data_IF_208131711285
#
_entry.id   IF_208131711285
#
_cell.length_a   1.000
_cell.length_b   1.000
_cell.length_c   1.000
_cell.angle_alpha   90.00
_cell.angle_beta   90.00
_cell.angle_gamma   90.00
#
_symmetry.space_group_name_H-M   'P 1'
#
loop_
_entity.id
_entity.type
_entity.pdbx_description
1 polymer ?
#
# COMPACT_ATOMS: atom_id res chain seq x y z
N UNK A 1 -17.50 47.48 37.54
CA UNK A 1 -17.19 48.58 36.75
C UNK A 1 -16.45 48.30 35.26
N UNK A 2 -17.18 48.71 34.40
CA UNK A 2 -16.46 48.99 33.47
C UNK A 2 -15.98 48.17 32.32
N UNK A 3 -16.73 47.95 31.28
CA UNK A 3 -16.78 48.00 30.04
C UNK A 3 -15.43 48.20 29.30
N UNK A 4 -14.78 47.20 28.37
CA UNK A 4 -15.41 47.82 27.02
C UNK A 4 -15.17 46.32 25.67
N UNK A 5 -16.08 46.16 24.70
CA UNK A 5 -16.49 46.39 23.34
C UNK A 5 -15.88 46.24 22.56
N UNK A 6 -16.15 45.42 21.35
CA UNK A 6 -15.88 45.89 19.85
C UNK A 6 -14.39 45.59 19.21
N UNK A 7 -14.54 44.77 18.03
CA UNK A 7 -15.08 44.84 16.36
C UNK A 7 -14.81 43.73 15.92
N UNK A 8 -15.69 43.00 15.58
CA UNK A 8 -16.38 43.24 14.42
C UNK A 8 -15.47 43.21 12.82
N UNK A 9 -16.35 41.85 11.99
CA UNK A 9 -16.06 41.78 10.86
C UNK A 9 -14.67 41.79 9.99
N UNK A 10 -15.77 40.55 9.38
CA UNK A 10 -15.69 40.34 7.68
C UNK A 10 -16.02 38.95 7.63
N UNK A 11 -17.41 38.18 6.53
CA UNK A 11 -17.60 37.37 5.96
C UNK A 11 -16.79 37.71 4.81
N UNK A 12 -16.88 36.44 4.18
CA UNK A 12 -16.37 36.14 2.41
C UNK A 12 -18.09 35.47 2.35
N UNK A 13 -18.49 35.80 1.35
CA UNK A 13 -19.77 34.79 0.32
C UNK A 13 -18.67 34.21 -0.23
N UNK A 14 -19.05 33.16 -0.88
CA UNK A 14 -18.64 33.06 -2.22
C UNK A 14 -20.17 32.15 -3.10
N UNK A 15 -20.38 32.79 -4.05
CA UNK A 15 -21.29 32.82 -5.08
C UNK A 15 -21.39 31.24 -5.75
N UNK A 16 -21.88 30.53 -5.92
CA UNK A 16 -22.55 29.43 -6.49
C UNK A 16 -22.92 29.63 -7.79
N UNK A 17 -22.10 29.73 -8.74
CA UNK A 17 -22.24 29.70 -10.29
C UNK A 17 -22.58 28.61 -10.82
N UNK A 18 -24.02 28.21 -11.02
CA UNK A 18 -24.37 27.05 -11.94
C UNK A 18 -23.88 27.42 -13.41
N UNK A 19 -23.43 26.26 -14.12
CA UNK A 19 -23.37 26.33 -15.34
C UNK A 19 -23.85 25.12 -15.95
N UNK A 20 -24.82 25.26 -16.57
CA UNK A 20 -25.48 24.45 -17.15
C UNK A 20 -24.56 24.28 -19.15
N UNK A 21 -24.33 22.85 -19.12
CA UNK A 21 -23.96 22.77 -20.28
C UNK A 21 -25.22 21.34 -21.35
N UNK A 22 -25.63 22.57 -22.22
CA UNK A 22 -26.37 21.65 -23.08
C UNK A 22 -25.73 21.19 -24.00
N UNK A 23 -26.02 19.58 -24.35
CA UNK A 23 -25.69 18.66 -24.98
C UNK A 23 -26.15 19.15 -27.02
N UNK A 24 -25.04 19.43 -27.57
CA UNK A 24 -24.85 18.72 -29.43
C UNK A 24 -24.91 18.09 -29.40
N UNK A 25 -25.77 17.06 -30.06
CA UNK A 25 -25.73 15.97 -30.94
C UNK A 25 -25.68 16.11 -32.15
N UNK A 26 -24.42 15.91 -33.01
CA UNK A 26 -23.84 16.04 -34.15
C UNK A 26 -23.02 15.34 -34.73
N UNK A 27 -24.30 14.41 -36.15
CA UNK A 27 -24.23 13.50 -36.54
C UNK A 27 -23.65 13.55 -37.98
N UNK A 28 -22.24 13.43 -38.09
CA UNK A 28 -21.87 13.68 -39.72
C UNK A 28 -22.31 12.31 -40.46
N UNK A 29 -22.67 12.36 -41.32
CA UNK A 29 -22.38 11.38 -42.42
C UNK A 29 -21.73 11.26 -43.54
N UNK A 30 -21.02 10.09 -43.98
CA UNK A 30 -20.00 9.70 -44.71
C UNK A 30 -20.28 10.23 -46.33
N UNK A 31 -19.93 10.24 -46.93
CA UNK A 31 -19.82 10.34 -48.32
C UNK A 31 -18.11 9.83 -49.08
N UNK A 32 -18.47 8.67 -49.59
CA UNK A 32 -17.08 8.21 -50.49
C UNK A 32 -16.92 8.89 -51.29
N UNK A 33 -15.61 9.08 -52.05
CA UNK A 33 -15.21 8.79 -53.37
C UNK A 33 -13.88 8.22 -53.59
N UNK A 34 -14.03 6.63 -54.46
CA UNK A 34 -13.01 5.63 -55.01
C UNK A 34 -11.65 6.67 -55.72
N UNK A 35 -10.41 6.32 -55.03
CA UNK A 35 -9.34 5.87 -55.74
C UNK A 35 -8.51 4.55 -55.90
N UNK A 36 -8.24 3.74 -56.59
CA UNK A 36 -7.61 2.68 -56.27
C UNK A 36 -5.63 3.72 -56.31
N UNK A 37 -4.76 3.08 -55.74
CA UNK A 37 -3.26 2.27 -55.82
C UNK A 37 -3.21 1.60 -54.84
N UNK A 38 -2.94 0.17 -55.65
CA UNK A 38 -2.08 -0.83 -54.52
C UNK A 38 -0.77 -0.52 -54.25
N UNK A 39 -0.67 -0.80 -52.94
CA UNK A 39 0.80 -0.79 -52.11
C UNK A 39 0.78 -1.94 -51.32
N UNK A 40 1.43 -2.89 -51.60
CA UNK A 40 2.09 -4.16 -50.73
C UNK A 40 2.33 -3.83 -48.88
N UNK A 41 0.76 -4.49 -48.13
CA UNK A 41 1.26 -4.36 -47.24
C UNK A 41 2.31 -5.01 -46.52
N UNK A 42 2.91 -4.42 -45.80
CA UNK A 42 4.20 -4.65 -44.76
C UNK A 42 3.06 -5.16 -43.55
N UNK A 43 2.84 -6.53 -43.15
CA UNK A 43 2.41 -6.86 -42.13
C UNK A 43 3.55 -6.35 -41.22
N UNK A 44 3.70 -5.12 -39.90
CA UNK A 44 4.37 -5.18 -38.90
C UNK A 44 3.22 -5.57 -38.15
N UNK A 45 3.98 -7.48 -37.29
CA UNK A 45 3.45 -7.84 -36.00
C UNK A 45 4.05 -6.60 -34.97
N UNK A 46 2.76 -5.30 -34.53
CA UNK A 46 3.35 -5.12 -33.78
C UNK A 46 3.30 -5.98 -32.51
N UNK A 47 4.88 -6.80 -32.33
CA UNK A 47 4.96 -6.93 -30.73
C UNK A 47 4.54 -6.30 -29.46
N UNK A 48 3.69 -7.19 -29.05
CA UNK A 48 3.39 -6.54 -27.73
C UNK A 48 4.28 -6.39 -26.74
N UNK A 49 4.34 -5.16 -26.52
CA UNK A 49 5.69 -4.93 -25.29
C UNK A 49 5.43 -5.24 -24.47
N UNK A 50 6.27 -6.62 -23.51
CA UNK A 50 6.03 -6.98 -22.65
C UNK A 50 5.78 -6.36 -21.53
N UNK A 51 5.56 -4.87 -21.40
CA UNK A 51 5.69 -4.51 -19.90
C UNK A 51 4.08 -4.56 -19.78
N UNK A 52 3.36 -4.34 -20.87
CA UNK A 52 1.84 -4.51 -21.08
C UNK A 52 1.62 -5.98 -20.22
N UNK A 53 2.34 -6.97 -20.83
CA UNK A 53 1.86 -8.13 -20.27
C UNK A 53 2.32 -8.29 -19.23
N UNK A 54 3.08 -7.92 -18.63
CA UNK A 54 3.01 -8.08 -16.64
C UNK A 54 2.02 -7.27 -16.01
N UNK A 55 1.59 -6.82 -16.76
CA UNK A 55 0.23 -6.01 -15.67
C UNK A 55 -0.97 -6.96 -16.42
N UNK A 56 -1.10 -7.32 -17.72
CA UNK A 56 -2.72 -7.50 -17.94
C UNK A 56 -2.74 -9.03 -18.59
N UNK A 57 -1.67 -10.14 -18.03
CA UNK A 57 -1.52 -11.50 -18.43
C UNK A 57 -1.40 -12.61 -17.84
N UNK A 58 -2.41 -12.07 -16.48
CA UNK A 58 -3.21 -12.95 -15.74
C UNK A 58 -4.41 -13.21 -15.33
N UNK A 59 -4.99 -13.73 -15.98
CA UNK A 59 -6.67 -13.88 -15.39
C UNK A 59 -7.08 -14.50 -13.85
N UNK A 60 -6.06 -13.18 -13.06
CA UNK A 60 -5.76 -13.96 -11.71
C UNK A 60 -7.18 -13.40 -11.01
N UNK A 61 -7.73 -14.35 -10.67
CA UNK A 61 -8.65 -14.63 -9.87
C UNK A 61 -8.42 -15.51 -8.23
N UNK A 62 -7.72 -14.78 -7.21
CA UNK A 62 -7.44 -14.91 -6.42
C UNK A 62 -8.64 -15.58 -5.24
N UNK A 63 -8.04 -16.54 -4.60
CA UNK A 63 -8.90 -17.08 -3.29
C UNK A 63 -8.77 -15.82 -2.24
N UNK A 64 -9.80 -15.31 -2.24
CA UNK A 64 -9.58 -14.56 -0.43
C UNK A 64 -9.67 -14.86 0.50
N UNK A 65 -9.31 -15.21 1.47
CA UNK A 65 -9.55 -15.25 2.89
C UNK A 65 -9.43 -14.13 3.90
N UNK A 66 -10.43 -13.65 4.38
CA UNK A 66 -10.68 -12.73 5.42
C UNK A 66 -11.08 -12.99 6.81
N UNK A 67 -9.88 -12.84 8.00
CA UNK A 67 -10.08 -13.33 9.13
C UNK A 67 -10.07 -12.38 9.72
N UNK A 68 -11.32 -11.93 10.78
CA UNK A 68 -11.68 -10.89 11.82
C UNK A 68 -11.48 -11.72 12.91
N UNK A 69 -10.66 -10.42 13.96
CA UNK A 69 -10.53 -10.92 15.09
C UNK A 69 -11.58 -10.69 15.84
N UNK A 70 -11.65 -11.86 16.79
CA UNK A 70 -13.28 -11.70 17.65
C UNK A 70 -12.39 -12.19 19.38
N UNK A 71 -11.57 -11.14 19.78
CA UNK A 71 -11.03 -11.10 21.12
C UNK A 71 -11.84 -10.33 21.82
N UNK A 72 -11.43 -10.22 23.02
CA UNK A 72 -12.21 -9.42 24.17
C UNK A 72 -12.05 -8.15 23.73
N UNK A 73 -11.12 -7.55 23.45
CA UNK A 73 -10.57 -6.32 22.97
C UNK A 73 -11.76 -5.83 21.50
N UNK A 74 -12.15 -6.59 20.71
CA UNK A 74 -12.42 -6.60 19.79
C UNK A 74 -14.33 -5.89 19.65
N UNK A 75 -14.78 -6.64 20.90
CA UNK A 75 -16.41 -6.27 21.49
C UNK A 75 -16.47 -4.78 21.30
N UNK A 76 -15.62 -3.69 21.48
CA UNK A 76 -16.01 -2.50 21.23
C UNK A 76 -16.23 -2.03 19.77
N UNK A 77 -15.88 -2.53 19.26
CA UNK A 77 -15.59 -2.12 17.62
C UNK A 77 -17.05 -2.20 17.14
N UNK A 78 -17.88 -3.47 17.50
CA UNK A 78 -18.79 -4.23 16.99
C UNK A 78 -20.19 -4.36 17.94
N UNK A 79 -19.64 -2.92 18.87
CA UNK A 79 -21.24 -2.24 19.42
C UNK A 79 -22.16 -1.66 19.32
N UNK A 80 -22.89 -1.69 18.64
CA UNK A 80 -23.98 -0.44 17.72
C UNK A 80 -23.03 -0.34 16.34
N UNK A 81 -23.44 0.85 15.84
CA UNK A 81 -23.46 1.40 14.46
C UNK A 81 -21.94 1.84 14.57
N UNK A 82 -21.28 0.90 14.31
CA UNK A 82 -19.62 1.77 13.82
C UNK A 82 -18.86 1.89 12.55
N UNK A 83 -18.00 2.78 12.63
CA UNK A 83 -17.45 2.59 10.70
C UNK A 83 -16.37 1.23 10.72
N UNK A 84 -16.22 0.75 11.76
CA UNK A 84 -15.51 -0.35 11.81
C UNK A 84 -16.29 -1.27 10.56
N UNK A 85 -17.83 -1.84 11.11
CA UNK A 85 -18.17 -2.73 10.29
C UNK A 85 -18.60 -1.81 8.78
N UNK A 86 -19.12 -0.78 8.99
CA UNK A 86 -19.11 0.22 7.33
C UNK A 86 -17.62 0.04 6.47
N UNK A 87 -16.90 0.18 7.19
CA UNK A 87 -15.43 0.08 6.45
C UNK A 87 -15.31 -1.35 5.82
N UNK A 88 -15.20 -2.31 6.88
CA UNK A 88 -15.48 -3.56 6.46
C UNK A 88 -15.76 -4.02 5.43
N UNK A 89 -17.53 -3.76 5.82
CA UNK A 89 -18.71 -3.76 4.82
C UNK A 89 -18.02 -3.94 3.36
N UNK A 90 -18.08 -2.25 3.12
CA UNK A 90 -17.35 -1.57 2.28
C UNK A 90 -16.36 -2.18 1.45
N UNK A 91 -15.31 -2.42 2.03
CA UNK A 91 -14.29 -2.94 1.52
C UNK A 91 -14.18 -4.64 0.90
N UNK A 92 -14.66 -5.34 1.75
CA UNK A 92 -15.19 -6.65 1.17
C UNK A 92 -16.10 -6.66 -0.04
N UNK A 93 -17.09 -5.65 -0.17
CA UNK A 93 -18.34 -5.54 -1.06
C UNK A 93 -17.22 -4.76 -2.12
N UNK A 94 -16.24 -4.03 -1.90
CA UNK A 94 -15.87 -3.68 -3.55
C UNK A 94 -14.67 -4.55 -4.02
N UNK A 95 -14.20 -5.31 -3.19
CA UNK A 95 -13.53 -6.26 -3.87
C UNK A 95 -14.07 -7.26 -4.86
N UNK A 96 -15.49 -7.85 -4.25
CA UNK A 96 -16.29 -8.40 -5.36
C UNK A 96 -16.52 -7.24 -6.49
N UNK A 97 -17.33 -6.08 -6.49
CA UNK A 97 -17.53 -5.53 -7.52
C UNK A 97 -16.37 -4.61 -8.53
N UNK A 98 -15.25 -5.06 -8.44
CA UNK A 98 -13.72 -4.93 -8.75
C UNK A 98 -13.54 -5.58 -9.35
N UNK A 99 -14.21 -7.08 -9.08
CA UNK A 99 -13.74 -8.42 -9.66
C UNK A 99 -12.98 -9.05 -9.26
N UNK A 100 -12.28 -8.46 -8.47
CA UNK A 100 -10.78 -8.91 -7.94
C UNK A 100 -10.75 -10.54 -7.41
N UNK A 101 -11.87 -10.96 -7.27
CA UNK A 101 -12.46 -12.85 -6.55
C UNK A 101 -13.81 -12.71 -6.87
N UNK A 102 -13.90 -14.21 -7.35
CA UNK A 102 -15.00 -14.89 -7.62
C UNK A 102 -15.20 -15.70 -6.11
N UNK A 103 -14.23 -15.73 -5.10
CA UNK A 103 -14.14 -16.75 -4.29
C UNK A 103 -13.64 -15.91 -2.90
N UNK A 104 -14.98 -15.60 -2.21
CA UNK A 104 -14.50 -15.22 -0.62
C UNK A 104 -14.51 -15.70 0.32
N UNK A 105 -13.73 -16.02 1.05
CA UNK A 105 -14.16 -17.10 2.47
C UNK A 105 -13.99 -15.66 3.91
N UNK A 106 -14.57 -16.46 4.83
CA UNK A 106 -14.94 -15.20 5.64
C UNK A 106 -14.72 -16.58 7.29
N UNK A 107 -13.88 -15.70 7.57
CA UNK A 107 -13.23 -16.44 9.15
C UNK A 107 -13.50 -15.41 10.73
N UNK A 108 -13.38 -16.00 11.39
CA UNK A 108 -12.78 -15.42 12.85
C UNK A 108 -11.81 -16.14 13.07
N UNK A 109 -11.22 -15.39 13.82
CA UNK A 109 -9.75 -16.06 14.16
C UNK A 109 -9.30 -15.39 15.73
N UNK A 110 -9.10 -16.10 16.34
CA UNK A 110 -8.46 -15.86 17.95
C UNK A 110 -7.12 -17.43 17.76
N UNK A 111 -7.30 -18.22 18.97
CA UNK A 111 -6.46 -19.19 18.98
C UNK A 111 -6.61 -19.98 18.19
N UNK A 112 -7.88 -20.01 17.43
CA UNK A 112 -8.48 -21.24 16.20
C UNK A 112 -8.93 -20.01 14.95
N UNK A 113 -8.72 -20.87 14.34
CA UNK A 113 -9.54 -20.71 12.92
C UNK A 113 -11.01 -21.00 12.64
N UNK A 114 -12.12 -20.26 12.64
CA UNK A 114 -13.21 -20.46 12.93
C UNK A 114 -14.27 -20.10 11.66
N UNK A 115 -14.21 -20.75 10.94
CA UNK A 115 -15.42 -20.73 9.36
C UNK A 115 -16.35 -19.94 9.49
N UNK A 116 -16.96 -19.52 8.66
CA UNK A 116 -18.24 -19.05 8.90
C UNK A 116 -18.78 -19.04 7.28
N UNK A 117 -20.01 -19.48 6.83
CA UNK A 117 -20.58 -20.14 6.09
C UNK A 117 -22.01 -18.55 5.60
N UNK A 118 -21.85 -17.57 6.27
CA UNK A 118 -22.78 -16.74 6.01
C UNK A 118 -22.17 -16.10 4.70
N UNK A 119 -22.97 -15.24 3.66
CA UNK A 119 -22.48 -14.68 2.98
C UNK A 119 -22.05 -13.05 3.58
N UNK A 120 -21.46 -12.48 2.71
CA UNK A 120 -20.83 -11.16 3.29
C UNK A 120 -21.21 -10.06 4.20
N UNK A 121 -22.70 -9.77 3.69
CA UNK A 121 -23.25 -8.81 4.38
C UNK A 121 -24.19 -9.62 5.79
N UNK A 122 -24.63 -11.01 5.30
CA UNK A 122 -25.07 -11.42 6.88
C UNK A 122 -24.11 -11.81 7.90
N UNK A 123 -22.67 -12.16 7.04
CA UNK A 123 -21.77 -11.91 8.05
C UNK A 123 -21.27 -10.73 8.73
N UNK A 124 -21.44 -9.45 8.74
CA UNK A 124 -21.52 -8.03 8.52
C UNK A 124 -22.26 -7.59 9.81
N UNK A 125 -23.80 -7.54 9.07
CA UNK A 125 -24.72 -7.76 10.07
C UNK A 125 -24.92 -8.09 11.17
N UNK A 126 -24.42 -9.23 11.38
CA UNK A 126 -24.07 -10.95 12.39
C UNK A 126 -23.19 -9.90 13.32
N UNK A 127 -22.37 -8.42 13.01
CA UNK A 127 -21.10 -8.30 14.04
C UNK A 127 -21.37 -7.33 15.00
N UNK A 128 -21.59 -8.62 16.31
CA UNK A 128 -22.15 -8.05 17.59
C UNK A 128 -21.40 -8.64 18.33
N UNK A 129 -21.17 -7.95 20.18
CA UNK A 129 -20.47 -8.71 20.76
C UNK A 129 -21.07 -10.04 21.34
N UNK A 130 -22.14 -10.19 21.23
CA UNK A 130 -22.88 -11.61 21.30
C UNK A 130 -22.68 -12.69 20.15
N UNK A 131 -22.60 -12.36 19.41
CA UNK A 131 -22.18 -13.12 18.05
C UNK A 131 -20.62 -13.59 18.41
N UNK A 132 -19.85 -12.62 17.98
CA UNK A 132 -18.10 -12.78 18.72
C UNK A 132 -18.48 -13.67 19.85
N UNK A 133 -18.80 -13.98 20.85
CA UNK A 133 -19.23 -14.86 22.40
C UNK A 133 -19.21 -16.18 22.02
N UNK A 134 -20.28 -16.25 21.19
CA UNK A 134 -20.55 -17.19 20.56
C UNK A 134 -19.91 -18.35 19.52
N UNK A 135 -18.97 -17.99 19.05
CA UNK A 135 -18.21 -19.13 17.83
C UNK A 135 -16.73 -19.36 18.53
N UNK A 136 -16.81 -19.15 19.97
CA UNK A 136 -15.79 -19.61 20.77
C UNK A 136 -14.44 -19.42 20.68
N UNK A 137 -13.34 -20.36 20.82
CA UNK A 137 -12.31 -20.66 20.77
C UNK A 137 -11.40 -19.64 22.13
N UNK A 138 -10.32 -19.04 22.27
CA UNK A 138 -9.53 -18.13 23.59
C UNK A 138 -9.62 -17.16 23.18
N UNK A 139 -10.82 -16.39 23.71
CA UNK A 139 -11.11 -14.28 23.63
C UNK A 139 -10.00 -13.99 24.36
N UNK A 140 -9.27 -14.38 25.44
CA UNK A 140 -8.47 -13.54 26.69
C UNK A 140 -7.83 -13.25 26.44
N UNK A 141 -6.81 -13.73 25.57
CA UNK A 141 -5.55 -13.36 25.10
C UNK A 141 -5.51 -13.15 23.50
N UNK A 142 -4.90 -12.23 23.16
CA UNK A 142 -4.36 -11.91 21.44
C UNK A 142 -2.63 -12.46 21.15
N UNK A 143 -2.35 -13.61 21.19
CA UNK A 143 -1.12 -14.32 20.45
C UNK A 143 -1.43 -13.91 18.80
N UNK A 144 -0.55 -12.76 18.22
CA UNK A 144 -0.54 -12.15 17.43
C UNK A 144 0.27 -13.34 16.43
N UNK A 145 1.12 -13.48 17.01
CA UNK A 145 1.99 -13.96 15.91
C UNK A 145 1.80 -15.31 15.86
N UNK A 146 0.90 -15.98 16.48
CA UNK A 146 0.32 -17.32 16.15
C UNK A 146 -0.93 -17.08 15.45
N UNK A 147 -1.61 -16.16 15.25
CA UNK A 147 -2.51 -15.80 14.07
C UNK A 147 -2.13 -15.65 12.95
N UNK A 148 -0.90 -14.70 12.95
CA UNK A 148 -0.53 -14.73 11.75
C UNK A 148 0.25 -16.31 10.67
N UNK A 149 0.45 -17.19 12.14
CA UNK A 149 1.32 -18.55 11.78
C UNK A 149 0.16 -19.18 11.21
N UNK A 150 -1.42 -19.05 11.85
CA UNK A 150 -2.52 -20.11 11.25
C UNK A 150 -2.68 -19.21 9.47
N UNK A 151 -2.77 -18.19 9.71
CA UNK A 151 -2.74 -17.53 8.66
C UNK A 151 -2.32 -18.22 7.57
N UNK A 152 -0.76 -17.64 7.42
CA UNK A 152 0.83 -18.70 6.90
C UNK A 152 0.46 -19.63 5.96
N UNK A 153 -0.36 -20.95 6.90
CA UNK A 153 -0.40 -22.29 6.82
C UNK A 153 -1.94 -22.27 5.96
N UNK A 154 -2.48 -21.29 5.72
CA UNK A 154 -4.14 -21.72 4.81
C UNK A 154 -3.46 -20.80 3.32
N UNK A 155 -2.15 -20.12 3.20
CA UNK A 155 -1.88 -19.29 2.41
C UNK A 155 -1.04 -20.20 1.09
N UNK A 156 -0.90 -20.01 -0.16
CA UNK A 156 -0.44 -20.23 -0.93
C UNK A 156 -0.26 -19.22 -2.39
N UNK A 157 0.30 -19.22 -3.49
CA UNK A 157 0.58 -18.09 -4.47
C UNK A 157 -0.92 -17.54 -4.94
N UNK A 158 -1.93 -18.71 -4.90
CA UNK A 158 -3.38 -17.71 -5.73
C UNK A 158 -4.17 -17.39 -4.57
N UNK A 159 -3.70 -17.14 -3.36
CA UNK A 159 -4.28 -16.54 -1.83
C UNK A 159 -3.85 -15.26 -1.94
N UNK A 160 -5.06 -14.84 -1.16
CA UNK A 160 -5.03 -13.33 -0.47
C UNK A 160 -5.73 -13.02 0.73
N UNK A 161 -4.95 -12.82 1.87
CA UNK A 161 -5.77 -13.32 3.42
C UNK A 161 -5.40 -11.63 3.70
N UNK A 162 -6.47 -11.45 4.21
CA UNK A 162 -7.04 -10.15 4.83
C UNK A 162 -7.50 -10.63 6.18
N UNK A 163 -6.22 -9.54 7.00
CA UNK A 163 -6.34 -9.77 8.56
C UNK A 163 -6.88 -8.53 8.99
N UNK A 164 -8.06 -8.39 9.85
CA UNK A 164 -8.98 -7.47 10.66
C UNK A 164 -8.43 -7.79 11.78
N UNK A 165 -8.24 -6.79 12.63
CA UNK A 165 -8.05 -6.58 13.67
C UNK A 165 -7.30 -5.40 14.59
N UNK A 166 -7.53 -5.32 16.55
CA UNK A 166 -7.14 -4.24 16.99
C UNK A 166 -5.63 -4.22 16.97
N UNK A 167 -4.79 -5.21 16.76
CA UNK A 167 -3.59 -5.53 16.83
C UNK A 167 -3.02 -5.47 18.08
N UNK A 168 -3.77 -5.54 19.35
CA UNK A 168 -3.41 -5.46 20.57
C UNK A 168 -3.16 -6.55 21.16
N UNK A 169 -1.34 -6.49 21.28
CA UNK A 169 -1.14 -7.96 21.91
C UNK A 169 -1.30 -7.66 23.39
N UNK A 170 -1.25 -9.08 23.82
CA UNK A 170 -2.30 -9.43 25.61
C UNK A 170 -0.75 -10.32 26.02
N UNK A 171 0.22 -9.43 26.74
CA UNK A 171 1.19 -10.42 27.90
C UNK A 171 0.87 -11.14 28.38
N UNK A 172 -0.43 -10.81 29.70
CA UNK A 172 -0.89 -11.08 30.37
C UNK A 172 -0.09 -10.79 31.69
N UNK A 173 -0.81 -10.94 33.32
CA UNK A 173 -0.25 -10.39 34.55
C UNK A 173 0.65 -11.20 34.64
N UNK A 174 1.80 -10.06 35.14
CA UNK A 174 3.18 -10.30 35.51
C UNK A 174 4.28 -11.02 35.13
N UNK A 175 3.65 -10.51 33.45
CA UNK A 175 4.48 -10.52 32.34
C UNK A 175 6.01 -9.05 32.17
N UNK A 176 6.56 -9.21 31.43
CA UNK A 176 7.58 -8.22 31.04
C UNK A 176 6.77 -7.73 29.89
N UNK A 177 6.51 -6.68 30.06
CA UNK A 177 5.79 -5.99 28.86
C UNK A 177 7.03 -6.40 27.15
N UNK A 178 8.05 -5.74 27.38
CA UNK A 178 8.94 -5.92 26.99
C UNK A 178 9.48 -6.61 26.12
N UNK A 179 10.01 -7.78 27.21
CA UNK A 179 10.06 -9.02 26.12
C UNK A 179 8.92 -10.08 26.00
N UNK A 180 7.76 -9.61 26.32
CA UNK A 180 6.89 -10.68 25.37
C UNK A 180 6.71 -9.93 24.05
N UNK A 181 7.08 -8.46 24.26
CA UNK A 181 6.54 -7.86 22.42
C UNK A 181 7.33 -8.00 21.68
N UNK A 182 8.77 -8.18 22.39
CA UNK A 182 10.28 -9.14 21.72
C UNK A 182 9.89 -10.62 20.93
N UNK A 183 9.33 -10.86 21.67
CA UNK A 183 9.21 -12.61 21.51
C UNK A 183 8.17 -12.69 20.82
N UNK A 184 7.11 -11.77 20.62
CA UNK A 184 6.46 -11.68 19.74
C UNK A 184 7.03 -11.60 18.12
N UNK A 185 7.85 -9.85 18.11
CA UNK A 185 8.11 -9.98 16.63
C UNK A 185 9.00 -10.58 16.62
N UNK A 186 10.04 -11.65 16.99
CA UNK A 186 11.16 -12.86 16.92
C UNK A 186 9.87 -13.96 16.27
N UNK A 187 8.29 -14.40 16.69
CA UNK A 187 7.72 -15.32 16.21
C UNK A 187 6.79 -14.85 14.99
N UNK A 188 6.66 -13.45 14.67
CA UNK A 188 6.21 -12.81 13.71
C UNK A 188 7.00 -13.28 12.65
N UNK A 189 8.39 -12.56 12.57
CA UNK A 189 9.43 -12.58 11.70
C UNK A 189 9.84 -14.36 11.50
N UNK A 190 9.73 -15.41 12.47
CA UNK A 190 9.69 -16.69 11.87
C UNK A 190 8.84 -17.20 10.84
N UNK A 191 7.74 -16.94 11.16
CA UNK A 191 6.25 -17.29 10.69
C UNK A 191 6.32 -16.83 9.19
N UNK A 192 6.33 -15.93 9.36
CA UNK A 192 6.86 -14.74 8.01
C UNK A 192 8.00 -15.08 7.06
N UNK A 193 8.76 -15.57 7.38
CA UNK A 193 10.15 -15.58 6.99
C UNK A 193 10.39 -17.33 6.74
N UNK A 194 9.62 -18.20 7.16
CA UNK A 194 9.53 -19.74 6.49
C UNK A 194 8.59 -19.47 5.36
N UNK A 195 7.46 -18.67 5.44
CA UNK A 195 6.51 -18.23 4.26
C UNK A 195 7.25 -18.33 3.48
N UNK A 196 8.14 -16.65 3.77
CA UNK A 196 8.77 -16.10 2.32
C UNK A 196 9.89 -16.94 1.88
N UNK A 197 10.57 -17.78 2.75
CA UNK A 197 11.26 -18.70 2.10
C UNK A 197 11.16 -19.17 0.64
N UNK A 198 9.75 -20.44 0.79
CA UNK A 198 8.78 -21.08 0.10
C UNK A 198 8.24 -20.22 -1.01
N UNK A 199 7.95 -18.66 -1.01
CA UNK A 199 6.86 -18.30 -1.18
C UNK A 199 7.44 -16.62 -1.74
N UNK A 200 8.83 -16.63 -2.38
CA UNK A 200 9.51 -15.14 -2.46
C UNK A 200 8.80 -13.84 -3.02
N UNK A 201 7.53 -14.18 -3.67
CA UNK A 201 6.87 -13.43 -4.03
C UNK A 201 5.51 -12.95 -2.99
N UNK A 202 6.07 -13.10 -1.91
CA UNK A 202 5.40 -12.52 -0.47
C UNK A 202 5.00 -10.87 -0.59
N UNK A 203 4.30 -10.84 -0.59
CA UNK A 203 3.76 -8.96 -0.24
C UNK A 203 3.39 -8.58 1.27
N UNK A 204 3.04 -7.80 1.94
CA UNK A 204 2.31 -7.43 3.20
C UNK A 204 1.87 -5.96 2.87
N UNK A 205 0.73 -6.19 2.86
CA UNK A 205 -0.27 -3.83 3.07
C UNK A 205 -0.29 -4.05 4.25
N UNK A 206 -0.40 -3.16 5.06
CA UNK A 206 -1.26 -2.83 5.87
C UNK A 206 -1.57 -1.35 5.79
N UNK A 207 -2.83 -1.04 6.39
CA UNK A 207 -3.95 0.44 6.69
C UNK A 207 -4.21 0.02 8.13
N UNK A 208 -4.23 1.37 8.39
CA UNK A 208 -4.56 1.51 9.99
C UNK A 208 -5.85 2.74 9.07
N UNK A 209 -6.90 2.47 10.34
CA UNK A 209 -8.07 2.68 10.38
C UNK A 209 -8.37 3.34 11.76
N UNK A 210 -9.77 4.26 11.49
CA UNK A 210 -10.32 5.03 13.01
C UNK A 210 -11.60 4.51 12.79
N UNK A 211 -12.61 3.88 13.81
CA UNK A 211 -13.48 3.65 14.48
C UNK A 211 -13.98 4.12 15.67
N UNK A 212 -15.00 4.18 15.52
CA UNK A 212 -16.20 4.58 16.89
C UNK A 212 -15.79 3.24 17.68
N UNK A 213 -15.17 3.24 19.10
CA UNK A 213 -15.14 1.92 19.85
C UNK A 213 -16.35 2.31 21.40
N UNK A 214 -16.75 1.19 21.93
CA UNK A 214 -17.64 1.33 23.01
C UNK A 214 -17.18 0.02 23.70
N UNK A 215 -16.51 0.00 24.37
CA UNK A 215 -15.80 -1.26 25.26
C UNK A 215 -14.66 -1.57 26.03
N UNK A 216 -14.72 -2.42 26.37
CA UNK A 216 -12.99 -3.13 27.35
C UNK A 216 -12.15 -2.46 26.57
N UNK A 217 -11.10 -1.68 27.00
CA UNK A 217 -9.54 -2.01 26.52
C UNK A 217 -8.80 -2.87 27.79
N UNK A 218 -8.00 -3.27 26.96
CA UNK A 218 -6.98 -4.07 28.23
C UNK A 218 -6.23 -4.04 27.89
N UNK A 219 -5.37 -3.36 29.28
CA UNK A 219 -3.59 -2.92 29.70
C UNK A 219 -3.03 -4.47 29.18
N UNK A 220 -1.61 -4.14 29.54
CA UNK A 220 -0.69 -5.28 29.40
C UNK A 220 -0.87 -6.37 30.70
N UNK A 221 -1.12 -5.82 31.71
CA UNK A 221 -1.70 -6.77 32.95
C UNK A 221 -3.30 -7.30 32.57
N UNK A 222 -3.97 -7.49 31.44
CA UNK A 222 -5.47 -7.76 31.42
C UNK A 222 -6.39 -7.15 32.62
N UNK A 223 -5.97 -5.98 32.58
CA UNK A 223 -7.05 -4.70 33.74
C UNK A 223 -7.83 -3.94 32.36
N UNK A 224 -8.79 -4.33 32.53
CA UNK A 224 -10.15 -4.07 31.28
C UNK A 224 -10.34 -2.54 31.72
N UNK A 225 -10.49 -0.93 31.22
CA UNK A 225 -10.85 0.33 31.08
C UNK A 225 -12.02 0.17 30.28
N UNK A 226 -12.91 0.20 30.95
CA UNK A 226 -14.09 1.04 29.58
C UNK A 226 -14.45 2.10 28.88
N UNK A 227 -14.17 2.12 27.47
CA UNK A 227 -13.78 3.60 26.88
C UNK A 227 -14.84 3.61 26.16
N UNK A 228 -15.22 4.65 25.89
CA UNK A 228 -16.03 5.06 24.33
C UNK A 228 -15.57 6.43 23.72
N UNK A 229 -15.27 6.38 22.33
CA UNK A 229 -14.36 6.90 21.85
C UNK A 229 -13.63 6.99 20.58
N UNK A 230 -12.86 7.17 19.75
CA UNK A 230 -12.24 6.30 18.51
C UNK A 230 -10.50 6.01 18.75
N UNK A 231 -10.89 4.85 18.45
CA UNK A 231 -9.67 3.84 18.54
C UNK A 231 -9.34 2.97 17.03
N UNK A 232 -7.98 2.99 16.64
CA UNK A 232 -7.37 2.45 15.62
C UNK A 232 -8.02 1.01 15.25
N UNK A 233 -7.83 0.86 14.31
CA UNK A 233 -7.78 -1.25 13.92
C UNK A 233 -6.90 -1.14 12.49
N UNK A 234 -6.56 -2.42 12.18
CA UNK A 234 -6.39 -2.41 10.68
C UNK A 234 -6.57 -3.40 10.16
N UNK A 235 -6.25 -3.49 8.60
CA UNK A 235 -6.78 -4.08 7.82
C UNK A 235 -4.95 -4.90 6.91
N UNK A 236 -4.48 -5.74 7.34
CA UNK A 236 -3.72 -6.26 6.79
C UNK A 236 -3.88 -7.37 5.64
N UNK A 237 -3.06 -7.36 4.07
CA UNK A 237 -3.26 -7.98 3.35
C UNK A 237 -1.62 -8.82 3.28
N UNK A 238 -1.84 -10.26 2.58
CA UNK A 238 -0.75 -10.89 2.66
C UNK A 238 -1.13 -11.20 1.50
N UNK A 239 -0.05 -11.36 0.45
CA UNK A 239 -0.29 -11.95 -0.76
C UNK A 239 1.28 -12.05 -1.62
N UNK A 240 0.65 -12.21 -2.92
CA UNK A 240 1.93 -12.32 -3.77
C UNK A 240 1.60 -10.72 -4.50
N UNK A 241 3.24 -10.09 -4.56
CA UNK A 241 3.41 -8.58 -5.03
C UNK A 241 2.14 -8.12 -5.77
N UNK A 242 2.21 -8.85 -7.27
CA UNK A 242 1.34 -9.02 -8.21
C UNK A 242 -0.04 -8.72 -7.76
N UNK A 243 -0.64 -9.85 -7.00
CA UNK A 243 -2.10 -9.94 -6.31
C UNK A 243 -2.35 -8.17 -5.57
N UNK A 244 -1.69 -8.05 -4.48
CA UNK A 244 -1.53 -6.93 -3.69
C UNK A 244 -1.95 -5.62 -4.59
N UNK A 245 -0.88 -5.58 -5.48
CA UNK A 245 -0.70 -4.33 -6.65
C UNK A 245 -2.30 -4.40 -7.48
N UNK A 246 -2.62 -5.50 -7.74
CA UNK A 246 -3.89 -5.73 -8.73
C UNK A 246 -4.75 -5.27 -8.02
N UNK A 247 -4.97 -5.64 -6.69
CA UNK A 247 -5.90 -5.05 -5.56
C UNK A 247 -6.07 -3.49 -5.54
N UNK A 248 -4.66 -3.14 -5.28
CA UNK A 248 -4.76 -1.59 -5.13
C UNK A 248 -5.05 -0.37 -6.08
N UNK A 249 -4.49 -1.59 -7.28
CA UNK A 249 -4.81 -0.50 -8.56
C UNK A 249 -6.59 -0.48 -9.32
N UNK A 250 -6.98 -1.78 -8.95
CA UNK A 250 -8.28 -1.75 -9.36
C UNK A 250 -9.26 -1.14 -8.33
N UNK A 251 -9.08 -1.03 -7.22
CA UNK A 251 -9.94 -0.31 -6.20
C UNK A 251 -9.74 1.03 -6.55
N UNK A 252 -8.18 1.75 -6.68
CA UNK A 252 -8.10 3.30 -7.15
C UNK A 252 -8.64 3.18 -8.64
N UNK A 253 -8.95 3.01 -9.53
CA UNK A 253 -9.25 3.10 -10.90
C UNK A 253 -11.24 3.17 -10.69
N UNK A 254 -11.10 2.29 -9.84
CA UNK A 254 -13.35 1.65 -9.44
C UNK A 254 -13.50 2.99 -8.50
N UNK A 255 -12.37 4.14 -8.19
CA UNK A 255 -12.58 5.03 -6.81
C UNK A 255 -12.84 3.91 -5.85
N UNK A 256 -13.00 3.04 -5.36
CA UNK A 256 -13.28 2.38 -4.21
C UNK A 256 -11.91 2.85 -3.11
N UNK A 257 -12.32 3.63 -2.93
CA UNK A 257 -11.33 3.80 -1.53
C UNK A 257 -11.24 3.36 -0.46
N UNK A 258 -10.98 2.87 0.63
CA UNK A 258 -11.15 2.38 2.12
C UNK A 258 -11.35 3.86 2.37
N UNK A 259 -12.72 4.30 3.29
CA UNK A 259 -13.35 4.78 4.33
C UNK A 259 -12.68 4.69 5.19
N UNK A 260 -12.25 6.19 5.77
CA UNK A 260 -11.51 5.78 7.25
C UNK A 260 -10.08 5.29 7.29
N UNK A 261 -9.67 5.30 6.18
CA UNK A 261 -7.90 5.05 6.18
C UNK A 261 -7.14 6.34 6.99
N UNK A 262 -6.35 6.70 7.47
CA UNK A 262 -6.05 7.59 7.88
C UNK A 262 -4.65 8.30 6.95
N UNK A 263 -4.49 7.75 5.38
CA UNK A 263 -3.16 8.01 5.15
C UNK A 263 -2.13 6.99 5.72
N UNK A 264 -2.17 6.41 6.63
CA UNK A 264 -1.45 5.27 6.96
C UNK A 264 -1.07 4.13 6.54
N UNK A 265 -0.41 3.96 5.44
CA UNK A 265 -0.31 2.89 4.86
C UNK A 265 0.76 2.57 4.76
N UNK A 266 1.41 1.19 4.81
CA UNK A 266 2.38 0.67 5.00
C UNK A 266 2.40 -0.77 3.91
N UNK A 267 3.82 -0.76 3.25
CA UNK A 267 3.44 -2.20 2.28
C UNK A 267 5.35 -2.50 2.28
N UNK A 268 5.70 -3.94 2.28
CA UNK A 268 6.47 -4.44 2.51
C UNK A 268 6.58 -5.59 1.40
N UNK A 269 7.85 -5.59 0.51
CA UNK A 269 7.79 -6.59 -0.75
C UNK A 269 9.77 -7.15 -0.64
N UNK A 270 9.62 -8.11 -1.21
CA UNK A 270 11.36 -8.44 -1.57
C UNK A 270 12.13 -7.58 -2.42
N UNK A 271 13.13 -6.85 -2.38
CA UNK A 271 13.75 -6.10 -3.39
C UNK A 271 14.37 -7.07 -4.68
N UNK A 272 14.06 -6.50 -5.93
CA UNK A 272 14.12 -6.82 -7.29
C UNK A 272 14.87 -5.87 -8.10
N UNK A 273 15.58 -6.02 -8.87
CA UNK A 273 16.19 -5.93 -10.00
C UNK A 273 14.93 -5.00 -10.91
N UNK A 274 14.88 -3.91 -11.02
CA UNK A 274 13.88 -3.02 -12.13
C UNK A 274 14.39 -3.86 -13.57
N UNK A 275 12.90 -4.32 -13.89
CA UNK A 275 13.00 -4.85 -15.71
C UNK A 275 13.63 -3.85 -16.25
N UNK A 276 14.25 -4.25 -17.50
CA UNK A 276 14.65 -3.09 -18.51
C UNK A 276 13.77 -2.56 -19.43
N UNK A 277 12.34 -3.19 -19.67
CA UNK A 277 11.12 -2.42 -20.05
C UNK A 277 10.56 -1.22 -19.63
N UNK A 278 10.43 -1.55 -17.86
CA UNK A 278 10.03 -0.44 -16.77
C UNK A 278 10.86 0.67 -16.77
N UNK A 279 12.25 1.11 -17.41
CA UNK A 279 12.57 2.51 -17.34
C UNK A 279 13.34 2.61 -18.53
N UNK A 280 13.53 4.26 -18.64
CA UNK A 280 14.26 4.73 -19.80
C UNK A 280 15.11 5.83 -19.43
N UNK A 281 15.73 6.13 -20.01
CA UNK A 281 16.20 7.48 -20.72
C UNK A 281 15.42 8.70 -21.19
N UNK A 282 15.03 9.76 -20.77
CA UNK A 282 13.91 10.24 -21.50
C UNK A 282 14.86 11.23 -22.58
N UNK A 283 13.95 11.02 -23.88
CA UNK A 283 14.49 11.78 -24.70
C UNK A 283 14.37 13.57 -24.53
N UNK A 284 14.93 14.22 -25.19
CA UNK A 284 14.90 15.77 -24.85
C UNK A 284 15.04 16.32 -23.22
N UNK A 285 15.40 15.39 -22.44
CA UNK A 285 15.59 15.70 -20.96
C UNK A 285 17.02 16.42 -20.74
N UNK A 286 17.79 16.82 -21.79
CA UNK A 286 19.27 17.03 -21.60
C UNK A 286 20.01 16.95 -23.10
N UNK A 287 20.91 17.84 -22.97
CA UNK A 287 22.32 17.20 -24.31
C UNK A 287 23.21 16.30 -24.39
N UNK A 288 22.31 14.96 -24.75
CA UNK A 288 22.92 14.21 -24.95
C UNK A 288 22.63 13.32 -26.40
N UNK A 289 23.72 12.28 -26.44
CA UNK A 289 22.70 11.13 -27.69
C UNK A 289 22.27 9.91 -26.89
N UNK A 290 21.29 9.50 -27.63
CA UNK A 290 21.00 7.74 -26.84
C UNK A 290 22.23 6.60 -27.64
N UNK A 291 22.59 6.19 -27.15
CA UNK A 291 23.58 5.02 -27.50
C UNK A 291 22.82 3.92 -28.67
N UNK A 292 22.94 4.06 -30.10
CA UNK A 292 22.49 3.10 -31.09
C UNK A 292 22.02 1.51 -30.23
N UNK A 293 22.78 1.24 -29.88
CA UNK A 293 23.02 -0.60 -29.67
C UNK A 293 22.29 -0.55 -28.05
N UNK A 294 21.59 0.29 -27.53
CA UNK A 294 21.42 -0.06 -25.90
C UNK A 294 20.30 1.34 -26.11
N UNK A 295 19.33 2.61 -26.48
CA UNK A 295 18.78 3.79 -26.56
C UNK A 295 17.82 3.66 -25.33
N UNK A 296 17.79 2.67 -24.98
CA UNK A 296 17.07 2.92 -23.60
C UNK A 296 17.55 3.35 -22.65
N UNK A 297 19.10 2.72 -21.78
CA UNK A 297 19.88 2.26 -20.74
C UNK A 297 20.81 3.59 -20.92
N UNK A 298 21.45 3.77 -21.84
CA UNK A 298 22.62 4.75 -22.65
C UNK A 298 22.58 5.71 -23.00
N UNK A 299 23.60 6.73 -22.18
CA UNK A 299 23.92 8.10 -23.13
C UNK A 299 25.48 8.34 -23.53
N UNK A 300 24.89 8.97 -24.48
CA UNK A 300 26.54 9.13 -24.97
C UNK A 300 26.67 11.01 -25.51
N UNK A 301 27.37 11.54 -25.49
CA UNK A 301 27.92 12.83 -25.64
C UNK A 301 27.29 13.72 -24.87
N UNK A 302 27.41 13.06 -23.60
CA UNK A 302 26.31 14.20 -22.36
C UNK A 302 26.95 15.27 -22.30
N UNK A 303 26.33 16.79 -22.20
CA UNK A 303 27.03 17.61 -22.52
C UNK A 303 26.21 19.02 -21.39
N UNK A 304 27.25 19.59 -20.70
CA UNK A 304 26.48 20.61 -19.83
C UNK A 304 25.51 21.70 -20.40
N UNK A 305 24.90 22.03 -19.62
CA UNK A 305 23.72 23.56 -20.17
C UNK A 305 24.43 24.32 -19.51
N UNK A 306 23.28 26.04 -20.26
CA UNK A 306 24.08 27.18 -20.65
C UNK A 306 24.67 27.31 -19.22
N UNK A 307 24.22 26.58 -18.00
CA UNK A 307 24.21 27.00 -16.41
C UNK A 307 26.13 26.21 -15.89
N UNK A 308 26.13 25.23 -16.88
CA UNK A 308 27.37 24.94 -16.52
C UNK A 308 26.85 22.92 -15.68
N UNK A 309 25.97 22.82 -16.13
CA UNK A 309 25.28 21.80 -15.30
C UNK A 309 25.26 20.58 -16.40
N UNK A 310 24.79 19.62 -16.22
CA UNK A 310 24.93 18.25 -16.47
C UNK A 310 23.42 17.51 -16.29
N UNK A 311 22.51 17.71 -16.87
CA UNK A 311 20.87 17.05 -16.66
C UNK A 311 20.58 15.90 -17.94
N UNK A 312 19.73 14.79 -17.02
CA UNK A 312 19.11 14.22 -17.90
C UNK A 312 18.16 13.28 -16.93
N UNK A 313 17.13 12.68 -17.30
CA UNK A 313 15.98 12.49 -16.75
C UNK A 313 15.74 10.49 -16.85
N UNK A 314 15.15 10.31 -15.90
CA UNK A 314 14.92 8.30 -16.45
C UNK A 314 13.64 8.46 -16.45
N UNK A 315 12.45 8.03 -16.84
CA UNK A 315 11.30 7.71 -16.92
C UNK A 315 11.42 6.43 -16.19
N UNK A 316 10.52 6.00 -15.53
CA UNK A 316 10.42 4.86 -14.63
C UNK A 316 9.04 4.58 -14.28
N UNK A 317 8.53 2.95 -14.58
CA UNK A 317 6.97 2.29 -14.70
C UNK A 317 7.46 2.20 -12.96
N UNK A 318 6.60 2.61 -12.03
CA UNK A 318 6.51 2.16 -10.48
C UNK A 318 5.08 1.40 -10.19
N UNK A 319 4.45 1.20 -11.40
CA UNK A 319 3.11 1.07 -10.83
C UNK A 319 3.19 -0.61 -10.80
N UNK A 320 3.78 -1.31 -10.77
CA UNK A 320 4.27 -3.28 -10.55
C UNK A 320 4.54 -3.12 -9.13
N UNK A 321 4.69 -2.00 -8.15
CA UNK A 321 5.20 -2.02 -7.13
C UNK A 321 4.12 -1.43 -6.10
N UNK A 322 3.67 -1.90 -4.82
CA UNK A 322 2.95 -1.38 -3.64
C UNK A 322 3.35 -0.35 -2.74
N UNK A 323 3.46 0.70 -3.61
CA UNK A 323 4.18 1.91 -2.61
C UNK A 323 3.53 3.01 -3.56
N UNK A 324 3.48 4.42 -2.08
CA UNK A 324 2.46 5.25 -2.25
C UNK A 324 3.44 6.17 -3.45
N UNK A 325 2.71 7.33 -3.72
CA UNK A 325 3.26 8.36 -4.79
C UNK A 325 4.01 8.95 -4.13
N UNK A 326 3.55 9.37 -2.55
CA UNK A 326 4.25 10.04 -1.44
C UNK A 326 5.66 9.42 -1.29
N UNK A 327 5.99 8.28 -0.95
CA UNK A 327 7.19 7.39 -1.14
C UNK A 327 8.07 7.44 -2.44
N UNK A 328 7.34 6.73 -3.31
CA UNK A 328 8.28 7.29 -4.73
C UNK A 328 8.53 8.40 -4.68
N UNK A 329 7.93 9.92 -4.74
CA UNK A 329 8.65 11.17 -5.13
C UNK A 329 9.27 11.92 -3.82
N UNK A 330 9.36 11.04 -2.64
CA UNK A 330 10.48 11.79 -1.96
C UNK A 330 11.75 10.93 -2.34
N UNK A 331 12.61 12.25 -2.50
CA UNK A 331 14.27 12.16 -3.29
C UNK A 331 14.77 11.34 -1.99
N UNK A 332 14.94 11.13 -0.72
CA UNK A 332 15.41 10.91 0.35
C UNK A 332 15.64 9.17 0.56
N UNK A 333 14.49 8.51 -0.03
CA UNK A 333 14.54 7.17 -0.30
C UNK A 333 15.39 6.71 -1.48
N UNK A 334 15.79 7.51 -2.39
CA UNK A 334 16.65 7.13 -3.51
C UNK A 334 18.09 7.39 -3.29
N UNK A 335 18.96 6.42 -3.38
CA UNK A 335 20.77 6.03 -3.24
C UNK A 335 21.04 5.65 -4.84
N UNK A 336 21.88 6.79 -4.99
CA UNK A 336 23.15 6.45 -6.29
C UNK A 336 24.62 6.46 -5.87
N UNK A 337 24.84 5.27 -6.53
CA UNK A 337 26.10 4.76 -6.31
C UNK A 337 27.83 5.48 -6.59
N UNK A 338 27.01 6.64 -7.48
CA UNK A 338 28.40 7.71 -8.13
C UNK A 338 27.83 8.92 -7.08
N UNK A 339 28.20 9.48 -6.23
CA UNK A 339 28.10 10.64 -5.38
C UNK A 339 28.26 12.23 -6.36
N UNK A 340 28.64 11.97 -7.61
CA UNK A 340 29.11 13.33 -8.63
C UNK A 340 27.28 13.35 -9.09
N UNK A 341 26.22 12.63 -9.20
CA UNK A 341 25.25 12.74 -9.65
C UNK A 341 24.25 12.94 -8.29
N UNK A 342 23.47 13.36 -8.70
CA UNK A 342 22.36 14.00 -7.64
C UNK A 342 20.81 13.57 -8.29
N UNK A 343 19.84 12.96 -7.40
CA UNK A 343 18.28 13.16 -7.96
C UNK A 343 18.12 14.49 -7.40
N UNK A 344 17.33 15.69 -8.21
CA UNK A 344 16.81 16.37 -8.11
C UNK A 344 15.33 16.68 -7.49
N UNK A 345 14.69 15.76 -8.48
CA UNK A 345 13.19 15.60 -8.00
C UNK A 345 12.84 14.06 -8.52
N UNK A 346 11.94 13.46 -8.15
CA UNK A 346 10.95 12.70 -9.01
C UNK A 346 9.49 13.49 -8.99
N UNK A 347 9.10 12.99 -9.83
CA UNK A 347 7.55 13.51 -10.33
C UNK A 347 6.75 12.50 -11.24
N UNK A 348 5.33 12.21 -10.08
CA UNK A 348 4.53 11.27 -10.90
C UNK A 348 4.11 11.70 -12.21
N UNK A 349 3.83 11.24 -13.21
CA UNK A 349 3.47 11.75 -14.68
C UNK A 349 1.72 11.61 -14.70
N UNK A 350 1.49 12.36 -15.07
CA UNK A 350 -0.12 13.04 -14.97
C UNK A 350 -1.13 12.64 -15.78
N UNK A 351 -0.46 11.94 -17.20
CA UNK A 351 -0.87 11.20 -18.12
C UNK A 351 -0.96 9.82 -18.03
N UNK A 352 -1.96 9.04 -18.72
CA UNK A 352 -1.10 7.86 -18.48
C UNK A 352 -0.65 7.18 -19.85
N UNK A 353 0.62 7.03 -19.26
CA UNK A 353 1.85 6.72 -20.32
C UNK A 353 2.34 5.17 -19.69
N UNK A 354 3.11 4.79 -20.73
CA UNK A 354 4.30 3.34 -20.61
C UNK A 354 5.14 3.69 -19.04
N UNK A 355 5.10 4.85 -18.62
CA UNK A 355 6.09 5.28 -17.48
C UNK A 355 5.14 6.04 -16.51
N UNK A 356 5.26 5.39 -15.07
CA UNK A 356 4.33 6.23 -14.02
C UNK A 356 4.60 7.61 -13.37
N UNK A 357 6.42 7.27 -13.24
CA UNK A 357 7.01 8.50 -12.49
C UNK A 357 8.80 9.29 -13.45
N UNK A 358 8.82 10.08 -13.12
CA UNK A 358 10.07 10.68 -13.83
C UNK A 358 11.16 11.22 -12.70
N UNK A 359 12.73 10.65 -13.02
CA UNK A 359 13.43 11.08 -12.35
C UNK A 359 14.43 12.13 -12.44
N UNK A 360 14.82 13.21 -12.32
CA UNK A 360 15.60 14.13 -12.43
C UNK A 360 16.76 13.88 -12.12
N UNK A 361 17.96 14.17 -12.53
CA UNK A 361 19.13 14.00 -12.19
C UNK A 361 19.96 14.91 -12.70
N UNK A 362 21.16 15.17 -11.65
CA UNK A 362 21.92 16.76 -12.08
C UNK A 362 23.36 16.18 -11.70
N UNK A 363 24.45 16.79 -12.54
CA UNK A 363 25.88 16.67 -11.82
C UNK A 363 26.34 18.16 -12.13
N UNK A 364 27.48 18.37 -11.63
CA UNK A 364 28.51 19.70 -11.68
C UNK A 364 29.37 19.50 -13.29
N UNK A 365 29.97 18.52 -13.37
CA UNK A 365 30.50 17.81 -15.05
C UNK A 365 29.98 16.52 -15.14
N UNK A 366 30.27 16.35 -16.44
CA UNK A 366 30.29 14.92 -17.32
C UNK A 366 30.97 13.94 -16.57
N UNK A 367 30.65 12.54 -15.84
CA UNK A 367 31.52 11.67 -15.37
C UNK A 367 31.19 10.24 -15.77
N UNK A 368 31.95 9.44 -16.86
CA UNK A 368 31.50 8.09 -17.48
C UNK A 368 31.23 7.67 -16.28
N UNK A 369 30.04 6.65 -16.02
CA UNK A 369 29.51 5.85 -14.92
C UNK A 369 28.45 4.61 -15.42
N UNK A 370 28.69 3.97 -14.77
CA UNK A 370 27.28 2.96 -14.71
C UNK A 370 26.93 3.16 -13.82
N UNK A 371 25.94 4.41 -13.87
CA UNK A 371 24.96 5.23 -12.50
C UNK A 371 23.66 4.26 -12.30
N UNK A 372 24.16 3.27 -10.61
CA UNK A 372 22.93 2.72 -10.35
C UNK A 372 22.09 3.45 -9.46
N UNK A 373 21.13 3.41 -9.86
CA UNK A 373 19.58 4.12 -9.28
C UNK A 373 19.05 3.02 -8.12
N UNK A 374 19.02 3.06 -7.08
CA UNK A 374 18.61 2.61 -5.91
C UNK A 374 17.11 3.00 -5.47
N UNK A 375 15.84 2.73 -5.35
CA UNK A 375 14.95 3.00 -4.10
C UNK A 375 14.87 2.15 -3.43
N UNK A 376 15.23 2.77 -2.06
CA UNK A 376 15.97 2.27 -0.95
C UNK A 376 14.15 1.46 -0.14
N UNK A 377 14.57 0.70 0.54
CA UNK A 377 13.56 -0.08 1.67
C UNK A 377 13.78 1.00 2.76
N UNK A 378 12.68 1.62 3.11
CA UNK A 378 12.24 2.27 4.19
C UNK A 378 11.79 1.55 5.19
N UNK A 379 11.66 1.51 6.88
CA UNK A 379 10.56 1.37 7.69
C UNK A 379 9.41 2.54 7.48
N UNK A 380 8.19 2.29 7.26
CA UNK A 380 7.30 2.99 7.67
C UNK A 380 7.23 3.64 8.88
N UNK A 381 6.93 5.06 8.98
CA UNK A 381 7.52 5.56 10.11
C UNK A 381 5.94 5.84 11.32
N UNK A 382 4.96 5.47 10.44
CA UNK A 382 3.77 5.89 11.49
C UNK A 382 3.49 4.95 12.42
N UNK A 383 4.03 3.47 12.51
CA UNK A 383 4.02 2.86 13.26
C UNK A 383 4.68 3.11 14.75
N UNK A 384 5.90 4.29 14.59
CA UNK A 384 6.49 4.78 15.55
C UNK A 384 5.66 5.63 16.32
N UNK A 385 4.63 6.76 15.43
CA UNK A 385 3.70 7.66 16.24
C UNK A 385 2.73 7.06 17.04
N UNK A 386 2.13 5.89 16.63
CA UNK A 386 0.79 5.02 17.25
C UNK A 386 1.36 3.88 17.75
N UNK A 387 2.50 3.55 18.16
CA UNK A 387 3.21 2.40 19.31
C UNK A 387 2.81 2.78 20.37
N UNK A 388 2.16 2.04 21.51
CA UNK A 388 2.73 1.94 22.77
C UNK A 388 3.37 0.62 22.95
N UNK A 389 4.99 1.11 23.67
CA UNK A 389 5.29 -0.03 24.21
C UNK A 389 5.51 -0.08 25.69
N UNK A 390 4.57 0.54 26.51
CA UNK A 390 4.63 0.17 27.64
C UNK A 390 3.46 -0.97 28.22
N UNK A 391 2.22 -0.42 27.84
CA UNK A 391 0.83 -1.08 27.73
C UNK A 391 0.02 -0.39 28.84
N UNK A 392 0.44 0.98 28.38
CA UNK A 392 -0.64 1.86 30.06
C UNK A 392 -1.93 1.58 29.96
N UNK A 393 -2.52 1.72 30.63
CA UNK A 393 -4.19 1.70 30.83
C UNK A 393 -4.58 3.07 29.98
N UNK A 394 -5.40 2.82 29.11
CA UNK A 394 -6.34 3.72 28.24
C UNK A 394 -6.40 4.95 28.62
N UNK A 395 -6.16 6.29 28.05
CA UNK A 395 -6.48 7.51 27.92
C UNK A 395 -6.69 8.54 27.05
N UNK A 396 -7.17 9.64 27.22
CA UNK A 396 -7.32 10.56 25.55
C UNK A 396 -5.98 10.44 24.80
N UNK A 397 -5.30 10.63 25.59
CA UNK A 397 -3.54 10.90 25.38
C UNK A 397 -3.40 10.03 24.37
N UNK A 398 -3.75 8.55 24.46
CA UNK A 398 -3.19 7.23 24.17
C UNK A 398 -4.27 6.73 23.75
N UNK A 399 -5.02 6.83 23.28
CA UNK A 399 -6.69 6.51 22.53
C UNK A 399 -6.37 5.91 21.01
N UNK A 400 -5.19 6.43 20.69
CA UNK A 400 -5.28 6.59 18.87
C UNK A 400 -3.37 5.66 18.88
N UNK A 401 -3.27 5.02 20.02
CA UNK A 401 -2.04 4.10 20.32
C UNK A 401 -2.38 2.73 20.32
N UNK A 402 -1.21 1.87 19.53
CA UNK A 402 -1.76 0.09 20.07
C UNK A 402 -0.63 -0.47 20.51
N UNK A 403 -0.82 -0.76 21.86
CA UNK A 403 0.08 -1.53 21.81
C UNK A 403 1.17 -2.96 21.46
N UNK A 404 2.27 -2.76 21.15
CA UNK A 404 3.07 -3.55 20.12
C UNK A 404 2.84 -3.26 18.71
N UNK A 405 2.36 -2.27 18.38
CA UNK A 405 2.03 -2.50 16.70
C UNK A 405 3.20 -1.84 16.13
N UNK A 406 4.62 -1.46 16.50
CA UNK A 406 5.50 -1.71 15.84
C UNK A 406 6.19 -2.65 15.84
N UNK A 407 6.27 -3.71 16.76
CA UNK A 407 6.87 -5.28 17.07
C UNK A 407 6.36 -6.07 15.94
N UNK A 408 4.80 -5.97 15.89
CA UNK A 408 4.02 -6.57 13.98
C UNK A 408 4.75 -5.95 13.16
N UNK A 409 4.73 -4.65 13.03
CA UNK A 409 5.38 -3.99 11.30
C UNK A 409 6.87 -4.56 11.65
N UNK A 410 8.13 -4.38 12.58
CA UNK A 410 9.10 -4.61 12.34
C UNK A 410 9.80 -6.42 12.02
N UNK A 411 8.61 -7.27 12.94
CA UNK A 411 8.54 -8.47 12.83
C UNK A 411 8.43 -9.23 10.89
N UNK A 412 7.24 -8.42 10.37
CA UNK A 412 7.46 -8.69 9.45
C UNK A 412 8.02 -7.73 8.34
N UNK A 413 8.58 -6.74 8.36
CA UNK A 413 9.84 -6.26 7.61
C UNK A 413 11.15 -6.96 7.85
N UNK A 414 11.88 -7.12 8.43
CA UNK A 414 12.76 -8.41 9.24
C UNK A 414 12.39 -9.47 8.27
N UNK A 415 11.17 -10.11 8.13
CA UNK A 415 10.83 -11.73 7.68
C UNK A 415 11.08 -11.27 5.81
N UNK A 416 11.05 -10.04 5.43
CA UNK A 416 10.73 -9.74 4.07
C UNK A 416 11.82 -9.41 3.51
N UNK A 417 12.29 -8.01 4.07
CA UNK A 417 13.47 -6.96 3.54
C UNK A 417 14.45 -7.50 3.74
N UNK A 418 15.43 -8.36 3.16
CA UNK A 418 16.69 -8.24 2.58
C UNK A 418 17.47 -8.09 2.08
N UNK A 419 17.22 -7.06 1.50
CA UNK A 419 18.24 -5.88 0.75
C UNK A 419 17.54 -4.70 1.18
N UNK A 420 18.89 -3.65 0.92
CA UNK A 420 18.58 -2.05 0.97
C UNK A 420 18.06 -1.37 0.31
N UNK A 421 17.83 -1.88 -0.70
CA UNK A 421 16.13 -1.57 -1.80
C UNK A 421 15.36 -2.19 -1.84
N UNK A 422 14.03 -1.67 -2.62
CA UNK A 422 13.33 -2.64 -3.35
C UNK A 422 13.12 -2.74 -4.89
N UNK A 423 14.17 -1.66 -5.45
CA UNK A 423 14.60 -1.74 -6.65
C UNK A 423 15.38 -1.12 -6.90
N UNK A 424 16.60 -1.70 -8.29
CA UNK A 424 17.18 -0.86 -8.65
C UNK A 424 17.44 -1.28 -10.09
N UNK A 425 18.23 -0.17 -10.50
CA UNK A 425 17.92 0.22 -12.23
C UNK A 425 19.58 1.06 -12.50
N UNK A 426 20.04 0.80 -14.08
CA UNK A 426 21.58 0.97 -14.33
C UNK A 426 21.05 1.94 -15.27
N UNK A 427 21.82 2.94 -15.46
CA UNK A 427 22.29 3.95 -16.90
C UNK A 427 23.71 3.95 -17.15
N UNK A 428 23.55 3.63 -17.98
CA UNK A 428 25.23 3.91 -18.78
C UNK A 428 25.57 5.05 -19.04
N UNK A 429 26.65 6.14 -18.78
CA UNK A 429 27.05 7.08 -19.11
C UNK A 429 28.17 7.12 -19.71
N UNK A 430 28.49 6.85 -20.93
CA UNK A 430 29.22 6.85 -21.75
C UNK A 430 30.10 8.32 -22.33
N UNK A 431 31.49 8.84 -22.08
CA UNK A 431 32.07 9.70 -22.92
C UNK A 431 31.63 10.07 -24.55
#
# INVERSE_FOLDING_TARGET
MFFNKNTLKKGCFCVMTLFATTTVVGAITCCDSNSRRTKKGNNYVVKQDTATAYIDAIDFNPVVNVYIENSGSMDGYVKGQTEFEQIVYNYLVNLKLAKITSNLNLFYINSNLLPQQDDVQDFIEKLEPSSFRAKGGNRGTSDISNMIGMIMKEMNDSTVSIFISDCIFSPGRGKDAGEYLNNQKIGIKNVVGQYFNAHPKLAVMGYRCLSTFNGYYYDKNDSGTLYIGKRPFYIWLFGTQGALNRIQNEMLKNRYQLDGVQNDFMAFAGGTTMPDSCYAVKRGSGKFDLKKSDPKHSIENLKADKNGKVRFSVEVNYAPFILSDAYLCDTSMYVLNDPKYKIVSVERIKEYQKYSHVIHIEADKVHPSNLEIKLCTGSPIWPDYFNDDKGCALSEINAEKTFGIKHMADGIAEAIIRKDYYTRMTININK
#
